data_IF_379273552051
#
_entry.id   IF_379273552051
#
_cell.length_a   1.000
_cell.length_b   1.000
_cell.length_c   1.000
_cell.angle_alpha   90.00
_cell.angle_beta   90.00
_cell.angle_gamma   90.00
#
_symmetry.space_group_name_H-M   'P 1'
#
loop_
_entity.id
_entity.type
_entity.pdbx_description
1 polymer ?
#
# COMPACT_ATOMS: atom_id res chain seq x y z
N UNK A 1 8.82 52.39 -49.57
CA UNK A 1 9.46 51.50 -49.20
C UNK A 1 10.29 52.18 -48.02
N UNK A 2 9.37 51.85 -46.90
CA UNK A 2 9.78 52.57 -45.46
C UNK A 2 8.19 51.24 -44.16
N UNK A 3 9.03 50.25 -43.91
CA UNK A 3 8.55 49.42 -43.15
C UNK A 3 8.18 49.85 -41.48
N UNK A 4 6.93 49.80 -41.60
CA UNK A 4 6.53 50.51 -39.80
C UNK A 4 7.04 49.23 -39.17
N UNK A 5 7.94 49.16 -38.34
CA UNK A 5 7.85 47.70 -37.47
C UNK A 5 6.82 47.99 -36.22
N UNK A 6 5.95 47.40 -36.06
CA UNK A 6 5.32 46.83 -35.36
C UNK A 6 6.13 46.38 -33.97
N UNK A 7 6.30 46.92 -32.51
CA UNK A 7 7.15 46.18 -32.17
C UNK A 7 5.78 44.88 -31.70
N UNK A 8 5.82 43.41 -31.38
CA UNK A 8 5.28 42.85 -31.11
C UNK A 8 5.40 42.67 -29.10
N UNK A 9 4.99 43.66 -28.81
CA UNK A 9 5.29 42.99 -27.19
C UNK A 9 3.96 42.06 -26.65
N UNK A 10 4.63 41.19 -27.01
CA UNK A 10 4.12 40.01 -26.30
C UNK A 10 4.56 39.90 -25.30
N UNK A 11 3.77 40.86 -24.39
CA UNK A 11 3.50 40.77 -22.51
C UNK A 11 3.62 39.27 -22.56
N UNK A 12 4.67 38.80 -21.33
CA UNK A 12 4.35 37.13 -20.95
C UNK A 12 3.54 37.68 -19.49
N UNK A 13 2.17 37.32 -19.90
CA UNK A 13 1.22 37.21 -18.65
C UNK A 13 1.63 36.74 -17.23
N UNK A 14 2.22 37.38 -16.61
CA UNK A 14 2.80 37.01 -15.38
C UNK A 14 1.22 36.75 -14.37
N UNK A 15 0.67 35.95 -15.23
CA UNK A 15 -0.61 35.53 -14.32
C UNK A 15 -0.54 34.00 -13.42
N UNK A 16 -0.69 33.86 -12.00
CA UNK A 16 -0.72 32.37 -11.69
C UNK A 16 -2.02 32.39 -12.58
N UNK A 17 -1.84 30.62 -12.86
CA UNK A 17 -3.38 29.91 -13.27
C UNK A 17 -3.92 29.18 -11.89
N UNK A 18 -4.76 29.13 -12.10
CA UNK A 18 -5.79 27.89 -11.14
C UNK A 18 -5.91 26.92 -11.40
N UNK A 19 -5.53 25.72 -10.56
CA UNK A 19 -6.32 24.33 -11.02
C UNK A 19 -7.79 23.90 -10.27
N UNK A 20 -8.06 23.35 -10.60
CA UNK A 20 -8.79 22.04 -9.87
C UNK A 20 -8.36 21.36 -8.78
N UNK A 21 -8.59 20.93 -7.69
CA UNK A 21 -8.25 19.58 -7.53
C UNK A 21 -8.16 18.39 -7.67
N UNK A 22 -9.63 18.42 -8.48
CA UNK A 22 -9.14 17.02 -9.22
C UNK A 22 -7.76 17.07 -10.94
N UNK A 23 -8.00 18.08 -11.43
CA UNK A 23 -6.45 18.68 -12.23
C UNK A 23 -5.40 18.60 -11.73
N UNK A 24 -5.33 18.65 -10.51
CA UNK A 24 -4.30 19.02 -9.48
C UNK A 24 -3.83 17.40 -9.42
N UNK A 25 -5.09 16.63 -8.52
CA UNK A 25 -4.74 14.82 -8.39
C UNK A 25 -4.18 14.13 -9.59
N UNK A 26 -5.02 14.35 -11.08
CA UNK A 26 -5.00 14.04 -11.62
C UNK A 26 -2.94 13.98 -12.19
N UNK A 27 -2.07 15.30 -12.35
CA UNK A 27 -0.77 15.27 -12.06
C UNK A 27 -0.06 15.05 -11.25
N UNK A 28 -0.61 14.11 -9.90
CA UNK A 28 -0.05 13.68 -8.88
C UNK A 28 -0.25 12.26 -8.71
N UNK A 29 -0.62 11.42 -9.70
CA UNK A 29 -1.05 9.90 -9.67
C UNK A 29 0.19 9.43 -11.01
N UNK A 30 1.19 8.96 -10.57
CA UNK A 30 2.28 8.68 -11.41
C UNK A 30 2.22 7.17 -11.90
N UNK A 31 1.76 6.22 -11.32
CA UNK A 31 1.22 5.34 -12.20
C UNK A 31 0.07 4.57 -12.73
N UNK A 32 -1.02 6.05 -12.54
CA UNK A 32 -2.47 6.29 -13.11
C UNK A 32 -3.26 5.25 -12.66
N UNK A 33 -3.27 4.73 -11.69
CA UNK A 33 -4.17 4.28 -10.89
C UNK A 33 -5.90 4.57 -10.69
N UNK A 34 -5.16 5.70 -10.31
CA UNK A 34 -6.63 6.78 -10.12
C UNK A 34 -6.34 6.89 -8.45
N UNK A 35 -5.49 6.87 -8.08
CA UNK A 35 -5.43 7.65 -6.64
C UNK A 35 -4.04 8.34 -6.70
N UNK A 36 -4.15 9.43 -6.11
CA UNK A 36 -3.09 10.77 -5.99
C UNK A 36 -2.35 10.32 -4.83
N UNK A 37 -0.82 11.01 -5.39
CA UNK A 37 0.10 10.53 -3.82
C UNK A 37 -0.38 11.13 -2.59
N UNK A 38 -1.30 11.63 -2.08
CA UNK A 38 -1.77 12.17 -0.96
C UNK A 38 -2.55 10.80 -0.02
N UNK A 39 -3.41 10.19 -1.18
CA UNK A 39 -3.98 9.04 -0.84
C UNK A 39 -3.58 7.85 -1.03
N UNK A 40 -2.59 7.57 -2.03
CA UNK A 40 -1.53 6.33 -2.14
C UNK A 40 -0.52 6.33 -1.48
N UNK A 41 -0.14 4.62 -0.82
CA UNK A 41 1.08 4.46 -0.07
C UNK A 41 2.00 4.06 -1.06
N UNK A 42 1.80 3.31 -2.52
CA UNK A 42 2.92 3.65 -3.14
C UNK A 42 2.92 4.01 -4.96
N UNK A 43 2.64 5.41 -5.10
CA UNK A 43 2.52 6.16 -6.11
C UNK A 43 3.05 5.82 -7.61
N UNK A 44 4.10 4.81 -7.53
CA UNK A 44 5.19 3.67 -8.47
C UNK A 44 4.10 2.67 -8.85
N UNK A 45 3.71 1.74 -8.56
CA UNK A 45 3.31 0.98 -8.52
C UNK A 45 1.92 0.98 -8.15
N UNK A 46 0.76 0.83 -9.78
CA UNK A 46 -0.83 0.75 -9.76
C UNK A 46 -1.27 -0.21 -9.09
N UNK A 47 -0.66 -1.68 -8.84
CA UNK A 47 -1.10 -2.36 -7.99
C UNK A 47 -1.54 -1.98 -6.70
N UNK A 48 -0.70 -0.84 -5.91
CA UNK A 48 -0.71 -1.06 -4.89
C UNK A 48 -1.58 0.64 -4.69
N UNK A 49 -2.29 0.49 -3.98
CA UNK A 49 -3.17 1.60 -3.83
C UNK A 49 -4.55 1.57 -2.41
N UNK A 50 -5.56 2.55 -2.15
CA UNK A 50 -6.75 1.92 -1.38
C UNK A 50 -7.59 1.24 -1.76
N UNK A 51 -7.96 0.31 -1.45
CA UNK A 51 -8.88 -0.90 -1.83
C UNK A 51 -8.42 -1.70 -2.95
N UNK A 52 -6.99 -1.71 -3.32
CA UNK A 52 -7.19 -2.99 -3.89
C UNK A 52 -6.94 -4.15 -3.29
N UNK A 53 -6.52 -5.43 -3.95
CA UNK A 53 -6.46 -6.59 -3.41
C UNK A 53 -5.29 -7.22 -2.71
N UNK A 54 -5.40 -7.39 -1.62
CA UNK A 54 -4.43 -7.77 -0.83
C UNK A 54 -4.16 -9.56 -1.02
N UNK A 55 -2.74 -9.90 -0.98
CA UNK A 55 -2.62 -11.08 -0.60
C UNK A 55 -1.22 -10.86 0.89
N UNK A 56 -2.23 -11.44 1.76
CA UNK A 56 -1.77 -11.41 3.28
C UNK A 56 0.04 -12.39 3.32
N UNK A 57 0.39 -11.84 4.13
CA UNK A 57 1.41 -12.49 4.66
C UNK A 57 2.71 -12.59 2.97
N UNK A 58 2.47 -11.65 2.56
CA UNK A 58 3.36 -11.89 1.02
C UNK A 58 4.51 -10.03 1.62
N UNK A 59 4.26 -9.10 2.44
CA UNK A 59 5.01 -8.20 3.12
C UNK A 59 4.61 -7.49 2.56
N UNK A 60 2.85 -6.92 1.94
CA UNK A 60 2.81 -5.50 1.07
C UNK A 60 1.60 -5.46 1.63
N UNK A 61 1.25 -4.30 2.19
CA UNK A 61 -0.36 -3.85 2.73
C UNK A 61 -0.23 -3.24 0.73
N UNK A 62 -1.03 -4.12 0.34
CA UNK A 62 -1.68 -3.74 -1.23
C UNK A 62 -2.73 -2.55 -0.86
N UNK A 63 -3.12 -2.77 -0.04
CA UNK A 63 -4.25 -1.42 0.29
C UNK A 63 -4.45 -0.51 1.31
N UNK A 64 -3.58 -0.38 1.12
CA UNK A 64 -2.95 1.20 2.00
C UNK A 64 -3.84 1.34 3.40
N UNK A 65 -3.66 0.40 4.15
CA UNK A 65 -4.65 0.11 5.48
C UNK A 65 -6.01 0.70 5.01
N UNK A 66 -6.36 0.44 3.67
CA UNK A 66 -7.61 0.94 3.74
C UNK A 66 -8.69 -0.08 3.33
N UNK A 67 -8.44 -1.59 3.35
CA UNK A 67 -9.20 -2.46 3.23
C UNK A 67 -9.78 -2.70 4.81
N UNK A 68 -9.13 -4.12 5.52
CA UNK A 68 -9.55 -3.81 6.61
C UNK A 68 -8.74 -3.32 6.99
N UNK A 69 -9.13 -3.13 8.52
CA UNK A 69 -8.46 -2.27 9.83
C UNK A 69 -7.43 -3.28 10.21
N UNK A 70 -5.95 -2.50 10.07
CA UNK A 70 -4.42 -3.31 9.99
C UNK A 70 -3.60 -2.11 11.02
N UNK A 71 -3.16 -1.95 12.56
CA UNK A 71 -3.23 -1.14 13.63
C UNK A 71 -1.89 -0.99 13.77
N UNK A 72 -1.30 -2.40 13.29
CA UNK A 72 0.30 -2.39 13.71
C UNK A 72 1.35 -1.92 12.29
N UNK A 73 0.69 -2.84 11.04
CA UNK A 73 1.15 -2.87 9.42
C UNK A 73 2.11 -3.99 9.70
N UNK A 74 1.63 -5.25 10.00
CA UNK A 74 1.60 -6.80 9.83
C UNK A 74 1.96 -7.15 8.99
N UNK A 75 0.43 -6.50 7.92
CA UNK A 75 -0.37 -7.33 6.42
C UNK A 75 -1.28 -8.18 7.10
N UNK A 76 -2.00 -8.28 8.61
CA UNK A 76 -3.02 -8.82 9.06
C UNK A 76 -4.08 -7.62 9.00
N UNK A 77 -5.32 -8.34 8.80
CA UNK A 77 -6.26 -7.77 9.76
C UNK A 77 -6.42 -7.52 11.25
N UNK A 78 -6.90 -6.60 12.05
CA UNK A 78 -7.11 -7.20 13.27
C UNK A 78 -8.42 -7.88 13.69
N UNK A 79 -9.12 -8.08 13.08
CA UNK A 79 -10.18 -9.31 13.09
C UNK A 79 -9.99 -10.85 13.20
N UNK A 80 -8.84 -10.84 12.17
CA UNK A 80 -7.82 -12.24 12.02
C UNK A 80 -7.12 -11.94 12.99
N UNK A 81 -5.92 -11.11 13.06
CA UNK A 81 -5.09 -10.81 14.23
C UNK A 81 -5.38 -10.51 15.55
N UNK A 82 -4.10 -11.77 16.47
CA UNK A 82 -3.92 -11.62 17.53
C UNK A 82 -3.64 -10.91 18.05
N UNK A 83 -2.62 -10.20 17.93
CA UNK A 83 -1.93 -8.85 18.29
C UNK A 83 -1.84 -7.62 17.88
N UNK A 84 -3.26 -7.03 17.86
CA UNK A 84 -3.48 -5.72 16.42
C UNK A 84 -2.61 -4.67 17.20
N UNK A 85 -1.88 -4.60 18.07
CA UNK A 85 -1.05 -3.75 18.58
C UNK A 85 0.75 -3.99 18.32
N UNK A 86 0.55 -5.21 17.67
CA UNK A 86 2.03 -5.91 18.42
C UNK A 86 2.61 -6.73 16.66
N UNK A 87 2.82 -5.95 15.78
CA UNK A 87 3.40 -6.19 14.37
C UNK A 87 4.40 -7.76 14.31
N UNK A 88 5.03 -8.11 15.84
CA UNK A 88 5.64 -9.51 16.13
C UNK A 88 4.37 -10.43 16.80
N UNK A 89 3.56 -10.56 16.05
CA UNK A 89 2.15 -11.46 16.69
C UNK A 89 1.33 -11.46 15.46
N UNK A 90 1.08 -12.74 14.82
CA UNK A 90 0.13 -12.17 13.61
C UNK A 90 0.16 -13.54 12.88
N UNK A 91 -1.15 -13.95 12.46
CA UNK A 91 -0.96 -15.05 11.97
C UNK A 91 -0.15 -16.34 10.63
N UNK A 92 0.82 -16.99 11.38
CA UNK A 92 1.47 -17.43 10.37
C UNK A 92 2.86 -17.18 10.54
N UNK A 93 3.32 -16.40 11.78
CA UNK A 93 4.32 -15.92 12.29
C UNK A 93 5.22 -16.53 12.22
N UNK A 94 6.38 -16.28 10.87
CA UNK A 94 7.73 -17.62 10.93
C UNK A 94 8.56 -17.73 11.92
N UNK A 95 8.51 -16.69 12.70
CA UNK A 95 9.07 -16.93 14.35
C UNK A 95 9.13 -17.11 15.37
N UNK A 96 7.40 -17.98 15.73
CA UNK A 96 7.29 -18.63 16.63
C UNK A 96 8.27 -19.51 17.28
N UNK A 97 7.83 -19.62 18.49
CA UNK A 97 9.31 -20.29 19.25
C UNK A 97 8.57 -21.24 20.66
N UNK A 98 8.62 -22.24 20.50
CA UNK A 98 8.23 -23.66 21.56
C UNK A 98 8.73 -23.37 22.75
N UNK A 99 7.90 -22.74 23.39
CA UNK A 99 7.84 -23.18 25.08
C UNK A 99 8.04 -21.60 25.52
N UNK A 100 8.24 -20.72 24.75
CA UNK A 100 7.98 -19.43 25.77
C UNK A 100 6.81 -18.71 26.15
N UNK A 101 5.81 -19.35 25.93
CA UNK A 101 4.07 -18.95 26.12
C UNK A 101 3.24 -17.97 25.42
N UNK A 102 4.28 -17.82 24.74
CA UNK A 102 3.59 -16.71 23.74
C UNK A 102 3.24 -17.22 22.20
N UNK A 103 1.61 -17.41 22.09
CA UNK A 103 1.27 -17.65 19.95
C UNK A 103 1.60 -16.24 19.74
N UNK A 104 2.71 -16.59 19.02
CA UNK A 104 2.80 -15.01 17.80
C UNK A 104 2.51 -15.54 16.93
N UNK A 105 2.77 -16.51 16.50
CA UNK A 105 1.60 -17.39 15.31
C UNK A 105 0.23 -17.38 15.17
N UNK A 106 -0.80 -16.99 15.93
CA UNK A 106 -2.01 -17.11 16.22
C UNK A 106 -2.60 -18.50 16.10
N UNK A 107 -2.13 -19.57 15.93
CA UNK A 107 -2.27 -20.88 16.38
C UNK A 107 -3.35 -21.47 17.21
N UNK A 108 -2.84 -20.53 17.84
CA UNK A 108 -4.06 -21.08 19.50
C UNK A 108 -2.97 -22.05 20.80
N UNK A 109 -1.87 -22.54 19.70
CA UNK A 109 -0.69 -23.58 20.61
C UNK A 109 0.60 -22.74 20.60
N UNK A 110 1.47 -23.27 22.45
CA UNK A 110 2.68 -22.62 22.28
C UNK A 110 3.75 -23.48 21.58
N UNK A 111 3.84 -23.57 20.50
CA UNK A 111 4.36 -24.58 19.62
C UNK A 111 5.28 -24.40 18.09
N UNK A 112 6.21 -25.57 17.81
CA UNK A 112 6.76 -25.08 16.49
C UNK A 112 5.55 -25.07 15.54
N UNK A 113 5.40 -23.81 14.58
CA UNK A 113 4.59 -23.83 13.53
C UNK A 113 4.19 -25.09 12.71
N UNK A 114 2.90 -25.27 12.65
CA UNK A 114 2.55 -26.68 12.19
C UNK A 114 1.79 -25.90 10.93
N UNK A 115 2.35 -25.63 9.53
CA UNK A 115 1.44 -25.50 8.47
C UNK A 115 0.54 -27.01 7.75
N UNK A 116 0.80 -28.02 8.18
CA UNK A 116 -0.16 -29.27 8.00
C UNK A 116 -1.71 -29.33 9.17
N UNK A 117 -1.36 -28.69 10.24
CA UNK A 117 -2.78 -28.79 11.17
C UNK A 117 -3.08 -27.63 10.98
N UNK A 118 -2.55 -26.14 11.10
CA UNK A 118 -2.71 -24.69 10.60
C UNK A 118 -2.04 -24.16 9.36
N UNK A 119 -3.32 -24.22 8.40
CA UNK A 119 -2.66 -23.99 6.84
C UNK A 119 -2.67 -22.23 6.98
N UNK A 120 -1.93 -21.58 6.12
CA UNK A 120 -2.61 -19.95 6.53
C UNK A 120 -3.12 -20.00 5.44
N UNK A 121 -4.04 -18.64 5.90
CA UNK A 121 -4.82 -18.06 5.02
C UNK A 121 -4.31 -16.62 4.02
N UNK A 122 -3.33 -17.07 3.39
CA UNK A 122 -2.83 -15.58 2.48
C UNK A 122 -4.34 -14.88 1.64
N UNK A 123 -5.15 -15.57 1.13
CA UNK A 123 -6.31 -14.91 0.54
C UNK A 123 -6.80 -14.04 1.15
N UNK A 124 -7.20 -12.41 0.60
CA UNK A 124 -8.10 -11.92 1.21
C UNK A 124 -9.36 -12.68 0.87
N UNK A 125 -10.80 -12.72 1.69
CA UNK A 125 -11.55 -13.14 1.43
C UNK A 125 -12.90 -11.84 0.83
N UNK A 126 -12.30 -11.32 0.73
CA UNK A 126 -12.87 -9.70 -0.28
C UNK A 126 -12.64 -9.30 -1.64
N UNK A 127 -11.03 -9.82 -1.72
CA UNK A 127 -10.61 -10.11 -3.03
C UNK A 127 -9.72 -11.35 -3.37
N UNK A 128 -10.09 -12.19 -3.55
CA UNK A 128 -9.66 -13.70 -3.38
C UNK A 128 -8.61 -13.73 -4.56
N UNK A 129 -8.50 -12.88 -5.25
CA UNK A 129 -7.76 -12.87 -6.89
C UNK A 129 -6.56 -11.56 -6.62
N UNK A 130 -6.47 -11.23 -5.20
CA UNK A 130 -5.46 -10.20 -5.13
C UNK A 130 -3.82 -11.25 -5.26
N UNK A 131 -3.32 -10.63 -6.04
CA UNK A 131 -1.73 -10.97 -6.41
C UNK A 131 -0.76 -11.14 -5.39
N UNK A 132 -0.06 -11.87 -5.62
CA UNK A 132 0.99 -11.98 -4.37
C UNK A 132 2.21 -11.63 -4.91
N UNK A 133 2.19 -10.16 -4.60
CA UNK A 133 3.10 -9.22 -4.50
C UNK A 133 5.04 -10.07 -4.33
N UNK A 134 5.10 -11.00 -3.58
CA UNK A 134 6.66 -10.95 -2.89
C UNK A 134 7.16 -11.70 -4.01
N UNK A 135 6.82 -11.94 -4.92
CA UNK A 135 8.08 -11.81 -6.08
C UNK A 135 8.08 -10.87 -7.00
N UNK A 136 7.46 -9.67 -6.42
CA UNK A 136 8.31 -8.34 -6.84
C UNK A 136 8.51 -7.38 -6.19
N UNK A 137 9.58 -8.03 -5.72
CA UNK A 137 10.81 -7.53 -4.58
C UNK A 137 11.21 -6.01 -5.18
N UNK A 138 10.64 -5.33 -4.61
CA UNK A 138 11.04 -3.99 -5.39
C UNK A 138 9.95 -2.66 -4.89
N UNK A 139 8.61 -3.38 -5.13
CA UNK A 139 7.29 -2.54 -4.94
C UNK A 139 6.61 -2.41 -4.09
N UNK A 140 6.62 -3.11 -2.89
CA UNK A 140 6.30 -2.96 -1.41
C UNK A 140 6.85 -2.00 -0.81
N UNK A 141 7.68 -1.35 -1.14
CA UNK A 141 8.35 0.17 -0.92
C UNK A 141 6.96 1.14 -0.31
N UNK A 142 6.36 1.15 0.52
CA UNK A 142 5.44 1.93 0.74
C UNK A 142 6.35 3.37 1.10
N UNK A 143 7.48 3.28 1.29
CA UNK A 143 8.37 4.37 1.86
C UNK A 143 9.16 5.45 0.58
N UNK A 144 8.50 4.86 -0.70
CA UNK A 144 8.65 5.54 -1.53
C UNK A 144 7.74 6.62 -1.72
N UNK A 145 7.34 7.51 -0.58
CA UNK A 145 7.15 8.93 -0.95
C UNK A 145 8.11 9.78 -1.31
N UNK A 146 8.66 9.75 -2.64
CA UNK A 146 10.20 10.45 -3.57
C UNK A 146 9.02 11.66 -3.27
N UNK A 147 9.29 12.47 -2.72
CA UNK A 147 9.16 13.89 -2.83
C UNK A 147 10.54 15.24 -3.28
#
# INVERSE_FOLDING_TARGET
MWQQFLPLVFGMILGCAYVTKGELDHYRDRDEDGWPLDDDCNDTDSRIHPYAGDYRGDGCDADCGKGALDSDMDDWPDDVDCGPDDPDQFPCNPDEVDGDKFDSDCDGEDGIRDLEEFPCMYEDPNDPEAPDLSSYSGNCDETNLDI
#
